data_IF_087753285103
#
_entry.id   IF_087753285103
#
_cell.length_a   1.000
_cell.length_b   1.000
_cell.length_c   1.000
_cell.angle_alpha   90.00
_cell.angle_beta   90.00
_cell.angle_gamma   90.00
#
_symmetry.space_group_name_H-M   'P 1'
#
loop_
_entity.id
_entity.type
_entity.pdbx_description
1 polymer ?
#
# COMPACT_ATOMS: atom_id res chain seq x y z
N UNK A 1 6.08 -25.32 -3.76
CA UNK A 1 6.39 -24.15 -4.09
C UNK A 1 6.76 -23.21 -2.83
N UNK A 2 7.95 -22.41 -2.75
CA UNK A 2 7.88 -21.33 -1.69
C UNK A 2 7.01 -20.66 -1.67
N UNK A 3 6.11 -20.16 -0.24
CA UNK A 3 5.45 -18.96 -0.03
C UNK A 3 5.72 -17.78 -0.45
N UNK A 4 4.76 -16.96 -1.40
CA UNK A 4 5.58 -15.80 -1.63
C UNK A 4 5.23 -14.97 -0.16
N UNK A 5 6.50 -14.25 -0.09
CA UNK A 5 6.39 -13.38 1.09
C UNK A 5 6.40 -11.58 0.76
N UNK A 6 5.44 -10.83 0.89
CA UNK A 6 5.42 -9.86 0.85
C UNK A 6 5.51 -8.73 2.16
N UNK A 7 6.01 -7.42 1.84
CA UNK A 7 6.06 -6.42 2.77
C UNK A 7 4.74 -5.25 2.43
N UNK A 8 4.57 -5.15 4.21
CA UNK A 8 3.58 -3.96 4.14
C UNK A 8 4.52 -2.74 4.06
N UNK A 9 3.09 -1.94 3.47
CA UNK A 9 3.81 -0.45 3.18
C UNK A 9 3.49 0.80 4.50
N UNK A 10 3.02 0.30 5.02
CA UNK A 10 2.68 1.22 6.43
C UNK A 10 3.35 1.92 6.60
N UNK A 11 4.79 1.24 7.21
CA UNK A 11 5.77 2.03 7.66
C UNK A 11 6.91 3.29 6.77
N UNK A 12 6.47 3.26 5.62
CA UNK A 12 7.26 3.34 4.46
C UNK A 12 5.92 4.34 3.77
N UNK A 13 5.46 5.13 4.47
CA UNK A 13 4.05 6.10 3.74
C UNK A 13 4.53 7.42 4.26
N UNK A 14 5.88 7.58 4.11
CA UNK A 14 6.68 8.87 4.38
C UNK A 14 7.72 8.52 2.82
N UNK A 15 7.67 7.69 2.16
CA UNK A 15 8.19 7.63 0.43
C UNK A 15 6.94 7.74 -0.02
N UNK A 16 7.21 7.81 -1.72
CA UNK A 16 6.99 7.81 -2.41
C UNK A 16 6.62 6.40 -3.09
N UNK A 17 5.25 5.85 -3.80
CA UNK A 17 5.01 4.29 -4.07
C UNK A 17 5.95 3.68 -4.86
N UNK A 18 6.84 4.51 -5.63
CA UNK A 18 7.34 4.29 -6.82
C UNK A 18 8.53 3.97 -6.38
N UNK A 19 8.99 4.72 -4.90
CA UNK A 19 10.48 4.42 -4.25
C UNK A 19 10.55 3.34 -3.37
N UNK A 20 8.98 2.86 -2.67
CA UNK A 20 9.46 1.63 -2.08
C UNK A 20 9.09 0.74 -2.94
N UNK A 21 9.09 0.29 -4.09
CA UNK A 21 8.47 -0.68 -4.96
C UNK A 21 10.05 -1.03 -4.67
N UNK A 22 11.01 0.10 -5.32
CA UNK A 22 12.32 -0.23 -5.71
C UNK A 22 12.87 -0.10 -4.55
N UNK A 23 12.27 -0.50 -3.29
CA UNK A 23 13.19 -0.88 -2.35
C UNK A 23 13.24 -2.24 -1.83
N UNK A 24 11.50 -2.32 -2.05
CA UNK A 24 10.88 -3.80 -1.54
C UNK A 24 11.50 -4.90 -2.40
N UNK A 25 11.78 -4.35 -4.05
CA UNK A 25 12.38 -5.71 -4.66
C UNK A 25 13.43 -6.00 -4.77
N UNK A 26 14.70 -4.57 -3.90
CA UNK A 26 16.28 -4.37 -3.57
C UNK A 26 16.65 -5.52 -2.11
N UNK A 27 15.43 -5.31 -1.46
CA UNK A 27 15.41 -6.16 -0.39
C UNK A 27 15.33 -7.92 -0.55
N UNK A 28 14.29 -8.17 -1.78
CA UNK A 28 14.30 -9.50 -2.16
C UNK A 28 12.05 -9.88 -2.02
N UNK A 29 11.81 -9.08 -1.33
CA UNK A 29 10.20 -9.12 -1.57
C UNK A 29 9.68 -9.62 -2.61
N UNK A 30 8.44 -10.72 -2.67
CA UNK A 30 8.05 -10.70 -4.10
C UNK A 30 6.78 -10.29 -4.11
N UNK A 31 6.17 -9.14 -3.54
CA UNK A 31 4.72 -8.28 -3.31
C UNK A 31 5.12 -7.37 -2.14
N UNK A 32 4.03 -6.40 -2.32
CA UNK A 32 3.75 -5.41 -1.54
C UNK A 32 2.16 -5.59 -0.93
N UNK A 33 2.06 -5.33 0.34
CA UNK A 33 0.86 -5.34 0.93
C UNK A 33 0.55 -3.81 1.36
N UNK A 34 -0.17 -2.77 0.43
CA UNK A 34 -0.29 -1.52 0.10
C UNK A 34 -1.61 -0.71 1.44
N UNK A 35 -0.74 -0.49 2.09
CA UNK A 35 -1.33 0.62 3.05
C UNK A 35 -2.41 1.72 2.39
N UNK A 36 -3.26 1.78 2.94
CA UNK A 36 -4.82 2.60 2.52
C UNK A 36 -4.33 4.22 2.65
N UNK A 37 -2.74 4.78 2.77
CA UNK A 37 -2.76 6.02 2.86
C UNK A 37 -0.94 6.51 2.70
N UNK A 38 -0.69 7.95 2.77
CA UNK A 38 0.11 8.03 1.80
C UNK A 38 0.01 8.20 0.07
N UNK A 39 1.04 8.24 -0.57
CA UNK A 39 0.18 7.55 -2.03
C UNK A 39 0.64 6.40 -2.53
N UNK A 40 0.52 5.33 -1.57
CA UNK A 40 0.65 3.98 -1.69
C UNK A 40 -0.49 3.17 -2.34
N UNK A 41 -1.65 3.48 -1.44
CA UNK A 41 -3.08 3.60 -2.03
C UNK A 41 -4.43 4.33 -1.92
N UNK A 42 -4.49 5.31 -2.13
CA UNK A 42 -5.78 6.46 -2.04
C UNK A 42 -7.01 6.10 -2.37
N UNK A 43 -7.82 5.16 -1.58
CA UNK A 43 -9.07 4.74 -1.87
C UNK A 43 -10.01 5.27 -3.00
N UNK A 44 -9.98 6.94 -2.36
CA UNK A 44 -10.90 7.65 -3.16
C UNK A 44 -10.90 7.90 -4.65
N UNK A 45 -9.46 7.30 -4.98
CA UNK A 45 -9.72 7.51 -6.17
C UNK A 45 -9.22 6.45 -6.89
N UNK A 46 -9.42 5.44 -6.39
CA UNK A 46 -9.55 3.51 -7.06
C UNK A 46 -10.37 3.41 -7.53
N UNK A 47 -10.66 3.91 -8.82
CA UNK A 47 -11.11 3.87 -10.06
C UNK A 47 -10.19 2.62 -11.18
N UNK A 48 -10.86 1.95 -11.91
CA UNK A 48 -10.41 1.38 -13.04
C UNK A 48 -8.85 1.91 -13.63
N UNK A 49 -8.62 2.81 -13.75
CA UNK A 49 -7.77 3.58 -14.45
C UNK A 49 -6.44 3.81 -13.53
N UNK A 50 -6.96 4.40 -12.44
CA UNK A 50 -5.96 4.31 -11.36
C UNK A 50 -5.26 2.83 -10.59
N UNK A 51 -6.46 1.79 -10.44
CA UNK A 51 -5.74 0.69 -10.07
C UNK A 51 -5.18 0.42 -11.31
N UNK A 52 -5.34 -0.10 -12.73
CA UNK A 52 -3.96 -0.02 -13.66
C UNK A 52 -3.12 0.36 -13.01
N UNK A 53 -2.65 1.75 -13.29
CA UNK A 53 -1.83 2.14 -13.31
C UNK A 53 -0.94 1.71 -11.92
N UNK A 54 -1.25 1.45 -11.00
CA UNK A 54 -0.93 1.11 -9.71
C UNK A 54 -0.54 -0.50 -10.00
N UNK A 55 -0.93 -1.42 -10.32
CA UNK A 55 -0.68 -2.95 -11.04
C UNK A 55 0.50 -2.81 -11.49
N UNK A 56 0.81 -1.77 -12.60
CA UNK A 56 1.17 -1.34 -13.35
C UNK A 56 2.80 -1.62 -12.92
N UNK A 57 2.78 0.19 -12.64
CA UNK A 57 3.84 0.04 -11.50
C UNK A 57 4.22 -0.73 -10.46
N UNK A 58 3.74 -1.80 -10.23
CA UNK A 58 3.90 -3.09 -8.80
C UNK A 58 4.69 -4.02 -10.30
N UNK A 59 4.17 -4.06 -11.33
CA UNK A 59 4.85 -5.26 -12.71
C UNK A 59 6.06 -4.82 -13.29
N UNK A 60 6.35 -3.77 -13.23
CA UNK A 60 7.33 -3.00 -13.56
C UNK A 60 8.51 -2.83 -12.74
N UNK A 61 8.44 -3.53 -11.33
CA UNK A 61 9.26 -3.38 -10.37
C UNK A 61 9.17 -5.46 -9.87
N UNK A 62 8.75 -6.23 -10.63
CA UNK A 62 8.43 -7.74 -10.35
C UNK A 62 8.25 -7.90 -8.91
N UNK A 63 7.03 -7.07 -8.88
CA UNK A 63 6.26 -7.24 -7.34
C UNK A 63 4.71 -7.65 -7.57
N UNK A 64 4.08 -8.73 -6.67
CA UNK A 64 2.98 -8.83 -6.83
C UNK A 64 1.65 -7.98 -5.71
N UNK A 65 0.66 -8.11 -5.76
CA UNK A 65 -0.21 -7.30 -4.74
C UNK A 65 -1.29 -8.57 -4.28
N UNK A 66 -1.03 -8.71 -3.25
CA UNK A 66 -2.34 -9.74 -2.45
C UNK A 66 -3.32 -9.10 -1.51
N UNK A 67 -2.73 -7.91 -1.02
CA UNK A 67 -3.65 -7.39 0.03
C UNK A 67 -3.87 -5.85 -0.07
N UNK A 68 -4.30 -5.01 0.44
CA UNK A 68 -4.39 -4.34 1.10
C UNK A 68 -4.68 -3.82 2.56
N UNK A 69 -4.65 -2.63 2.86
CA UNK A 69 -4.77 -2.57 4.92
C UNK A 69 -4.87 -1.17 5.12
N UNK A 70 -6.29 -1.09 5.48
CA UNK A 70 -6.66 0.26 6.10
C UNK A 70 -6.59 1.11 7.32
N UNK A 71 -5.98 0.32 8.26
CA UNK A 71 -5.82 -0.10 9.57
C UNK A 71 -5.85 1.40 10.24
N UNK A 72 -5.79 2.72 9.58
CA UNK A 72 -5.72 4.01 10.07
C UNK A 72 -7.61 4.44 9.90
N UNK A 73 -8.25 4.14 9.19
CA UNK A 73 -9.51 4.44 9.11
C UNK A 73 -10.25 2.99 10.44
N UNK A 74 -10.33 2.05 9.33
CA UNK A 74 -10.89 1.27 10.52
C UNK A 74 -10.46 1.25 12.08
N UNK A 75 -9.75 1.75 12.56
CA UNK A 75 -9.83 2.02 13.77
C UNK A 75 -10.69 2.97 14.52
N UNK A 76 -11.14 4.03 13.38
CA UNK A 76 -12.45 4.86 13.64
C UNK A 76 -13.39 4.77 13.61
N UNK A 77 -14.02 3.51 13.10
CA UNK A 77 -15.31 3.50 12.92
C UNK A 77 -16.13 2.96 13.89
N UNK A 78 -15.51 3.33 15.61
CA UNK A 78 -16.16 3.34 16.52
C UNK A 78 -15.74 4.30 17.32
N UNK A 79 -14.67 4.95 17.37
CA UNK A 79 -14.09 6.38 17.47
C UNK A 79 -15.02 7.42 18.41
N UNK A 80 -14.55 7.65 19.19
CA UNK A 80 -15.40 9.34 19.30
C UNK A 80 -14.94 10.31 18.82
N UNK A 81 -15.70 10.79 17.76
CA UNK A 81 -14.99 11.90 17.15
C UNK A 81 -14.65 13.20 18.32
N UNK A 82 -13.56 13.13 18.70
CA UNK A 82 -12.44 14.57 19.51
C UNK A 82 -11.65 15.31 19.31
N UNK A 83 -10.79 16.01 19.77
CA UNK A 83 -9.78 16.74 19.12
C UNK A 83 -8.43 16.39 18.50
N UNK A 84 -8.42 14.71 18.77
CA UNK A 84 -7.68 14.37 17.96
C UNK A 84 -7.82 14.18 16.23
N UNK A 85 -9.32 14.16 16.02
CA UNK A 85 -9.95 14.32 14.43
C UNK A 85 -9.66 15.63 13.67
N UNK A 86 -8.91 16.77 14.04
CA UNK A 86 -8.98 18.13 13.36
C UNK A 86 -7.50 18.56 12.73
#
# INVERSE_FOLDING_TARGET
MARTVTLFTGQWADLPFETICQKAKSFGYDGLELACWGDHFEVDKADEAYCNEKLKILKKHDLKLFAISSHLVGQAVCDNIDERHK
#
